data_IF_018186230805
#
_entry.id   IF_018186230805
#
_cell.length_a   1.000
_cell.length_b   1.000
_cell.length_c   1.000
_cell.angle_alpha   90.00
_cell.angle_beta   90.00
_cell.angle_gamma   90.00
#
_symmetry.space_group_name_H-M   'P 1'
#
loop_
_entity.id
_entity.type
_entity.pdbx_description
1 polymer ?
#
# COMPACT_ATOMS: atom_id res chain seq x y z
N UNK A 1 -3.10 4.68 -12.48
CA UNK A 1 -3.59 4.38 -11.21
C UNK A 1 -4.91 4.52 -10.49
N UNK A 2 -5.56 3.42 -9.83
CA UNK A 2 -7.05 3.10 -9.27
C UNK A 2 -7.41 4.03 -8.35
N UNK A 3 -8.89 4.05 -8.16
CA UNK A 3 -9.47 4.64 -6.90
C UNK A 3 -8.76 3.37 -6.06
N UNK A 4 -8.82 2.19 -6.11
CA UNK A 4 -8.87 1.69 -5.14
C UNK A 4 -6.85 1.35 -4.57
N UNK A 5 -6.08 1.15 -5.92
CA UNK A 5 -4.92 1.92 -5.34
C UNK A 5 -4.54 3.15 -4.60
N UNK A 6 -5.36 3.96 -4.73
CA UNK A 6 -5.06 5.37 -4.16
C UNK A 6 -5.26 4.79 -2.91
N UNK A 7 -5.93 4.54 -2.34
CA UNK A 7 -6.83 4.16 -0.62
C UNK A 7 -6.40 2.96 -0.17
N UNK A 8 -5.52 2.37 -0.83
CA UNK A 8 -4.52 1.25 -0.25
C UNK A 8 -2.99 2.35 0.47
N UNK A 9 -3.02 3.10 -0.58
CA UNK A 9 -1.97 3.87 -0.76
C UNK A 9 -1.53 5.01 0.46
N UNK A 10 -3.30 5.32 1.17
CA UNK A 10 -3.06 6.51 2.24
C UNK A 10 -3.31 5.30 3.21
N UNK A 11 -4.50 4.24 3.18
CA UNK A 11 -4.13 3.30 4.12
C UNK A 11 -2.58 2.75 4.76
N UNK A 12 -1.72 2.68 3.95
CA UNK A 12 -0.40 2.32 4.11
C UNK A 12 0.61 3.35 5.28
N UNK A 13 -0.06 4.36 4.32
CA UNK A 13 0.78 6.12 4.86
C UNK A 13 -0.04 6.14 6.70
N UNK A 14 -1.20 5.90 6.53
CA UNK A 14 -1.74 5.64 8.33
C UNK A 14 -1.32 4.85 9.44
N UNK A 15 -0.79 3.72 8.47
CA UNK A 15 -0.06 2.49 9.37
C UNK A 15 1.42 2.65 9.63
N UNK A 16 2.23 3.44 8.50
CA UNK A 16 3.40 4.02 8.96
C UNK A 16 3.38 5.21 9.77
N UNK A 17 2.81 6.02 9.81
CA UNK A 17 2.51 7.37 10.63
C UNK A 17 2.60 6.44 12.13
N UNK A 18 1.47 5.60 12.46
CA UNK A 18 1.01 5.42 13.79
C UNK A 18 2.01 4.32 14.19
N UNK A 19 2.87 3.14 13.01
CA UNK A 19 4.06 2.66 13.62
C UNK A 19 4.99 3.71 14.30
N UNK A 20 5.66 4.76 13.63
CA UNK A 20 6.13 6.15 14.15
C UNK A 20 6.36 6.99 15.68
N UNK A 21 4.48 6.59 15.91
CA UNK A 21 4.60 7.08 17.63
C UNK A 21 4.78 5.79 18.14
N UNK A 22 5.29 4.53 17.82
CA UNK A 22 5.12 3.27 18.78
C UNK A 22 6.90 3.56 19.22
N UNK A 23 7.68 2.56 20.34
CA UNK A 23 9.05 2.21 20.78
C UNK A 23 9.23 1.30 19.75
N UNK A 24 10.68 1.43 19.43
CA UNK A 24 11.13 -0.06 18.59
C UNK A 24 11.00 -1.04 19.69
N UNK A 25 11.08 -2.16 18.95
CA UNK A 25 10.70 -3.49 19.28
C UNK A 25 9.59 -3.83 20.15
N UNK A 26 8.23 -3.10 19.81
CA UNK A 26 7.08 -2.91 20.12
C UNK A 26 6.00 -3.66 18.48
N UNK A 27 5.40 -5.03 19.47
CA UNK A 27 4.97 -6.21 18.34
C UNK A 27 3.57 -5.15 17.44
N UNK A 28 3.27 -4.34 17.84
CA UNK A 28 2.06 -3.47 17.09
C UNK A 28 2.67 -2.70 16.53
N UNK A 29 4.14 -2.29 16.87
CA UNK A 29 4.86 -1.40 15.47
C UNK A 29 5.52 -2.44 14.39
N UNK A 30 5.94 -3.61 14.76
CA UNK A 30 6.26 -4.00 13.30
C UNK A 30 4.71 -4.45 12.72
N UNK A 31 3.68 -5.08 13.38
CA UNK A 31 2.44 -5.50 12.56
C UNK A 31 1.70 -4.34 11.65
N UNK A 32 2.24 -3.39 12.21
CA UNK A 32 1.49 -1.65 11.55
C UNK A 32 2.81 -1.50 10.13
N UNK A 33 3.87 -2.04 10.21
CA UNK A 33 4.99 -1.74 9.67
C UNK A 33 5.09 -3.15 8.60
N UNK A 34 4.54 -3.79 9.06
CA UNK A 34 4.66 -4.64 7.58
C UNK A 34 3.39 -4.71 7.24
N UNK A 35 2.29 -4.62 7.52
CA UNK A 35 0.93 -4.28 7.05
C UNK A 35 1.19 -3.29 6.18
N UNK A 36 1.45 -1.92 6.24
CA UNK A 36 2.08 -1.18 5.65
C UNK A 36 2.81 -1.12 4.51
N UNK A 37 3.69 -1.95 4.42
CA UNK A 37 4.27 -2.71 3.55
C UNK A 37 3.56 -3.52 1.92
N UNK A 38 3.00 -4.51 3.11
CA UNK A 38 1.76 -5.30 2.33
C UNK A 38 0.81 -4.42 1.38
N UNK A 39 0.20 -3.35 1.94
CA UNK A 39 -0.43 -2.31 1.10
C UNK A 39 -0.31 -1.87 0.38
N UNK A 40 1.13 -1.26 0.24
CA UNK A 40 1.75 -1.05 -0.70
C UNK A 40 1.78 -1.91 -2.23
N UNK A 41 2.94 -2.62 -1.75
CA UNK A 41 2.89 -4.00 -2.82
C UNK A 41 1.76 -4.01 -3.29
N UNK A 42 -0.01 -4.29 -2.56
CA UNK A 42 -1.09 -4.38 -2.90
C UNK A 42 -1.91 -3.51 -3.94
N UNK A 43 -1.42 -1.90 -3.61
CA UNK A 43 -1.31 -0.90 -4.55
C UNK A 43 -0.71 -0.46 -5.95
N UNK A 44 0.70 -1.28 -5.46
CA UNK A 44 1.14 -1.50 -7.11
C UNK A 44 0.83 -2.27 -8.15
N UNK A 45 0.62 -3.47 -7.04
CA UNK A 45 -0.01 -4.97 -8.06
C UNK A 45 -1.23 -4.09 -9.05
N UNK A 46 -1.93 -3.39 -8.05
CA UNK A 46 -3.25 -3.13 -9.06
C UNK A 46 -2.72 -1.76 -9.71
N UNK A 47 -1.86 -1.19 -9.47
CA UNK A 47 -2.10 0.04 -10.48
C UNK A 47 -0.81 -0.46 -11.83
N UNK A 48 -0.13 -1.63 -11.74
CA UNK A 48 0.61 -2.41 -13.21
C UNK A 48 -0.24 -2.94 -13.68
N UNK A 49 -1.28 -3.74 -12.63
CA UNK A 49 -2.74 -4.61 -14.08
C UNK A 49 -3.16 -3.74 -14.70
N UNK A 50 -3.83 -2.53 -13.97
CA UNK A 50 -4.58 -1.31 -14.54
C UNK A 50 -3.98 -0.61 -16.08
N UNK A 51 -2.40 -0.36 -15.62
CA UNK A 51 -1.78 -0.14 -16.47
C UNK A 51 -1.89 -1.58 -17.87
N UNK A 52 -1.89 -2.64 -17.54
CA UNK A 52 -1.60 -3.92 -19.11
C UNK A 52 -2.99 -3.47 -19.29
N UNK A 53 -4.20 -3.55 -18.15
CA UNK A 53 -5.46 -3.31 -19.39
C UNK A 53 -5.38 -2.39 -20.20
N UNK A 54 -5.08 -0.95 -19.75
CA UNK A 54 -5.27 0.16 -20.62
C UNK A 54 -4.97 -0.33 -22.03
N UNK A 55 -3.49 -1.10 -21.87
CA UNK A 55 -2.44 -0.95 -23.17
C UNK A 55 -3.42 -1.94 -24.23
N UNK A 56 -3.58 -3.24 -23.70
CA UNK A 56 -4.47 -4.05 -24.34
C UNK A 56 -5.51 -3.25 -25.78
N UNK A 57 -6.22 -2.38 -24.72
CA UNK A 57 -7.08 -1.86 -25.29
C UNK A 57 -6.27 -0.76 -26.27
N UNK A 58 -5.65 -0.24 -26.38
CA UNK A 58 -4.89 0.37 -27.36
C UNK A 58 -4.03 0.20 -28.42
N UNK A 59 -4.61 -1.57 -28.30
CA UNK A 59 -3.74 -1.98 -30.04
C UNK A 59 -5.35 -2.52 -30.57
#
# INVERSE_FOLDING_TARGET
>A
MTARSKALIEQAKRFARQAETLPEGDDKRQWLESEAGRLYDEARELTDEAKKAASKYSD
#
